data_IF_541380454339
#
_entry.id   IF_541380454339
#
_cell.length_a   1.000
_cell.length_b   1.000
_cell.length_c   1.000
_cell.angle_alpha   90.00
_cell.angle_beta   90.00
_cell.angle_gamma   90.00
#
_symmetry.space_group_name_H-M   'P 1'
#
loop_
_entity.id
_entity.type
_entity.pdbx_description
1 polymer ?
#
# COMPACT_ATOMS: atom_id res chain seq x y z
N UNK A 1 21.80 -89.41 -4.54
CA UNK A 1 21.50 -88.21 -3.62
C UNK A 1 20.34 -87.22 -3.71
N UNK A 2 19.06 -87.70 -2.80
CA UNK A 2 18.00 -86.72 -2.93
C UNK A 2 17.91 -85.63 -2.95
N UNK A 3 17.11 -84.71 -4.26
CA UNK A 3 17.01 -83.53 -4.46
C UNK A 3 15.85 -82.96 -3.09
N UNK A 4 16.19 -83.76 -2.44
CA UNK A 4 15.96 -82.79 -0.89
C UNK A 4 17.27 -81.79 -0.11
N UNK A 5 18.15 -83.08 -0.50
CA UNK A 5 19.32 -82.69 0.20
C UNK A 5 20.23 -81.59 -0.70
N UNK A 6 20.20 -81.62 -1.90
CA UNK A 6 20.79 -80.00 -2.32
C UNK A 6 19.64 -78.76 -2.49
N UNK A 7 18.20 -78.88 -1.80
CA UNK A 7 17.29 -78.13 -1.69
C UNK A 7 17.70 -77.53 -0.46
N UNK A 8 17.89 -78.30 0.47
CA UNK A 8 18.27 -77.67 2.05
C UNK A 8 19.77 -77.08 2.00
N UNK A 9 20.64 -78.18 1.33
CA UNK A 9 21.83 -77.42 1.23
C UNK A 9 21.97 -75.69 0.53
N UNK A 10 21.30 -75.64 -0.75
CA UNK A 10 20.96 -74.35 -1.47
C UNK A 10 20.23 -73.38 -0.74
N UNK A 11 19.27 -73.69 0.43
CA UNK A 11 18.76 -72.77 1.16
C UNK A 11 19.82 -72.28 2.07
N UNK A 12 20.37 -73.54 2.94
CA UNK A 12 21.25 -72.95 3.80
C UNK A 12 22.72 -71.87 2.85
N UNK A 13 22.74 -72.18 2.39
CA UNK A 13 23.77 -71.56 1.25
C UNK A 13 22.77 -69.99 1.15
N UNK A 14 22.08 -69.76 0.31
CA UNK A 14 21.05 -68.53 0.43
C UNK A 14 20.96 -67.60 1.71
N UNK A 15 20.71 -67.96 2.81
CA UNK A 15 20.51 -67.59 4.25
C UNK A 15 22.05 -67.30 4.55
N UNK A 16 23.27 -67.97 4.14
CA UNK A 16 24.29 -67.08 4.46
C UNK A 16 24.72 -66.19 3.74
N UNK A 17 24.81 -66.48 2.56
CA UNK A 17 24.88 -65.21 1.55
C UNK A 17 23.72 -64.39 1.04
N UNK A 18 22.21 -64.42 1.78
CA UNK A 18 22.05 -62.78 2.06
C UNK A 18 22.41 -61.94 2.84
N UNK A 19 23.18 -61.11 1.70
CA UNK A 19 23.95 -59.62 2.52
C UNK A 19 23.07 -59.49 3.68
N UNK A 20 23.66 -59.33 4.73
CA UNK A 20 23.16 -58.77 6.27
C UNK A 20 22.99 -57.51 5.90
N UNK A 21 21.54 -57.49 5.64
CA UNK A 21 20.97 -56.54 4.51
C UNK A 21 20.95 -55.60 5.62
N UNK A 22 20.87 -54.23 4.35
CA UNK A 22 21.15 -52.93 5.18
C UNK A 22 19.74 -52.83 5.80
N UNK A 23 19.62 -53.09 7.10
CA UNK A 23 19.25 -52.91 8.16
C UNK A 23 18.69 -51.72 8.41
N UNK A 24 17.58 -51.00 7.95
CA UNK A 24 17.50 -49.28 7.33
C UNK A 24 18.20 -48.83 8.87
N UNK A 25 19.47 -48.05 9.41
CA UNK A 25 20.59 -47.56 9.95
C UNK A 25 19.85 -46.23 10.20
N UNK A 26 19.25 -46.34 11.30
CA UNK A 26 18.24 -45.14 11.54
C UNK A 26 19.51 -44.21 12.21
N UNK A 27 19.87 -42.91 12.10
CA UNK A 27 20.22 -41.91 13.14
C UNK A 27 19.49 -41.83 14.46
N UNK A 28 20.16 -42.22 15.43
CA UNK A 28 19.40 -41.93 16.80
C UNK A 28 18.61 -40.49 16.79
N UNK A 29 17.45 -40.32 17.51
CA UNK A 29 17.27 -38.98 17.67
C UNK A 29 18.28 -38.58 18.72
N UNK A 30 17.91 -36.76 18.92
CA UNK A 30 18.25 -35.75 20.01
C UNK A 30 17.63 -36.19 21.03
N UNK A 31 18.31 -35.94 21.91
CA UNK A 31 18.33 -36.71 23.05
C UNK A 31 18.50 -35.53 24.27
N UNK A 32 18.40 -35.88 25.74
CA UNK A 32 18.16 -34.62 26.72
C UNK A 32 18.34 -33.19 26.60
N UNK A 33 16.88 -32.76 25.91
CA UNK A 33 17.20 -31.58 25.56
C UNK A 33 16.75 -30.73 26.88
N UNK A 34 17.10 -28.95 27.09
CA UNK A 34 17.37 -28.40 28.01
C UNK A 34 16.87 -27.13 26.92
N UNK A 35 16.27 -25.87 27.52
CA UNK A 35 15.81 -24.60 27.04
C UNK A 35 16.18 -23.83 28.51
N UNK A 36 16.47 -22.67 27.81
CA UNK A 36 16.09 -21.23 28.78
C UNK A 36 15.82 -20.21 27.96
N UNK A 37 15.24 -19.31 28.53
CA UNK A 37 14.80 -17.81 28.18
C UNK A 37 16.14 -16.90 28.35
N UNK A 38 16.58 -16.73 27.30
CA UNK A 38 17.67 -15.37 27.62
C UNK A 38 16.88 -13.98 28.01
N UNK A 39 15.71 -13.58 27.11
CA UNK A 39 14.26 -12.41 27.94
C UNK A 39 13.33 -13.28 27.04
N UNK A 40 12.27 -12.02 27.08
CA UNK A 40 10.87 -12.38 26.93
C UNK A 40 10.90 -12.58 25.70
N UNK A 41 11.78 -12.61 24.34
CA UNK A 41 11.86 -13.13 22.80
C UNK A 41 12.47 -14.23 22.38
N UNK A 42 13.87 -14.22 23.38
CA UNK A 42 14.96 -15.66 23.08
C UNK A 42 14.65 -16.09 23.58
N UNK A 43 14.35 -17.67 23.37
CA UNK A 43 14.80 -19.20 24.06
C UNK A 43 16.16 -19.65 23.63
N UNK A 44 16.78 -20.55 23.77
CA UNK A 44 17.94 -21.33 23.35
C UNK A 44 17.46 -22.87 23.77
N UNK A 45 17.32 -23.39 22.51
CA UNK A 45 16.55 -25.21 22.80
C UNK A 45 18.10 -25.31 22.51
N UNK A 46 18.93 -26.69 23.88
CA UNK A 46 20.06 -27.64 23.57
C UNK A 46 19.58 -29.33 23.67
N UNK A 47 20.17 -29.63 23.09
CA UNK A 47 20.29 -30.74 22.98
C UNK A 47 21.63 -31.74 22.98
N UNK A 48 21.42 -33.27 23.23
CA UNK A 48 22.38 -34.29 23.08
C UNK A 48 22.24 -35.22 22.13
N UNK A 49 23.26 -35.31 20.98
CA UNK A 49 22.73 -36.13 20.14
C UNK A 49 24.24 -37.34 20.60
N UNK A 50 23.82 -38.80 20.67
CA UNK A 50 24.57 -39.56 20.54
C UNK A 50 25.09 -40.40 19.28
N UNK A 51 25.95 -39.78 18.89
CA UNK A 51 27.01 -40.10 17.64
C UNK A 51 27.35 -41.78 17.70
N UNK A 52 26.84 -42.14 16.58
CA UNK A 52 26.77 -43.47 16.50
C UNK A 52 28.04 -44.03 16.16
N UNK A 53 29.33 -44.65 16.73
CA UNK A 53 30.42 -45.03 16.31
C UNK A 53 30.56 -46.05 14.75
N UNK A 54 29.36 -46.37 14.24
CA UNK A 54 30.13 -47.07 13.38
C UNK A 54 29.07 -46.31 12.02
N UNK A 55 28.56 -44.25 12.70
CA UNK A 55 28.89 -43.70 11.34
C UNK A 55 30.21 -43.43 10.75
N UNK A 56 30.05 -43.73 9.11
CA UNK A 56 31.19 -42.47 8.03
C UNK A 56 31.74 -41.77 9.16
N UNK A 57 33.51 -41.46 8.85
CA UNK A 57 33.82 -40.29 9.75
C UNK A 57 33.13 -38.82 8.32
N UNK A 58 32.92 -39.51 6.91
CA UNK A 58 32.53 -38.56 5.87
C UNK A 58 31.16 -38.35 5.79
N UNK A 59 30.38 -38.97 6.40
CA UNK A 59 29.32 -38.91 7.04
C UNK A 59 28.87 -37.13 7.74
N UNK A 60 28.48 -36.95 7.20
CA UNK A 60 27.56 -34.91 7.54
C UNK A 60 26.45 -35.28 8.57
N UNK A 61 26.12 -34.50 9.47
CA UNK A 61 24.33 -34.63 10.18
C UNK A 61 24.13 -33.34 10.31
N UNK A 62 22.65 -33.19 10.07
CA UNK A 62 22.19 -31.82 10.29
C UNK A 62 21.07 -31.94 11.02
N UNK A 63 20.68 -31.14 12.44
CA UNK A 63 19.51 -31.29 13.13
C UNK A 63 18.46 -30.62 12.10
N UNK A 64 17.13 -30.75 11.78
CA UNK A 64 16.14 -30.14 11.22
C UNK A 64 15.12 -30.01 12.59
N UNK A 65 14.96 -28.58 12.33
CA UNK A 65 13.86 -28.13 13.93
C UNK A 65 12.74 -27.48 12.56
N UNK A 66 11.13 -27.97 13.23
CA UNK A 66 10.03 -27.77 12.53
C UNK A 66 9.55 -27.01 13.81
N UNK A 67 8.52 -26.06 13.82
CA UNK A 67 7.46 -25.43 14.65
C UNK A 67 5.84 -25.66 14.09
N UNK A 68 4.97 -26.12 14.95
CA UNK A 68 3.77 -26.63 14.49
C UNK A 68 2.73 -25.94 13.99
N UNK A 69 3.11 -24.67 14.28
CA UNK A 69 2.18 -23.62 13.57
C UNK A 69 2.64 -22.60 12.37
N UNK A 70 3.89 -22.70 11.76
CA UNK A 70 4.30 -22.36 10.18
C UNK A 70 5.17 -23.83 9.65
N UNK A 71 3.88 -24.18 8.96
CA UNK A 71 4.34 -25.48 7.77
C UNK A 71 5.27 -25.33 7.04
N UNK A 72 5.77 -23.79 6.42
CA UNK A 72 7.17 -23.86 5.69
C UNK A 72 8.44 -23.21 6.35
N UNK A 73 8.64 -23.07 7.47
CA UNK A 73 10.02 -22.41 8.17
C UNK A 73 10.36 -23.66 8.90
N UNK A 74 11.67 -24.20 8.28
CA UNK A 74 12.49 -25.46 8.27
C UNK A 74 13.76 -24.58 8.48
N UNK A 75 14.51 -24.80 9.98
CA UNK A 75 15.25 -24.43 10.50
C UNK A 75 16.62 -25.79 10.26
N UNK A 76 17.74 -25.67 9.73
CA UNK A 76 18.78 -26.33 9.59
C UNK A 76 19.58 -26.15 10.22
N UNK A 77 20.29 -26.90 11.46
CA UNK A 77 21.38 -26.47 12.29
C UNK A 77 22.77 -27.62 12.18
N UNK A 78 23.75 -27.19 12.17
CA UNK A 78 25.17 -28.51 12.05
C UNK A 78 25.45 -28.45 13.97
N UNK A 79 25.06 -27.70 14.81
CA UNK A 79 25.19 -27.67 16.18
C UNK A 79 24.02 -28.42 16.95
N UNK A 80 24.41 -28.79 18.38
CA UNK A 80 23.53 -29.48 18.88
C UNK A 80 22.49 -28.18 20.21
N UNK A 81 22.53 -26.87 19.06
CA UNK A 81 21.74 -25.67 19.73
C UNK A 81 21.04 -25.19 18.87
N UNK A 82 19.87 -24.68 19.36
CA UNK A 82 18.96 -23.86 18.72
C UNK A 82 18.31 -22.42 19.45
N UNK A 83 18.53 -21.69 18.37
CA UNK A 83 18.23 -20.00 19.00
C UNK A 83 16.73 -19.92 18.32
N UNK A 84 15.47 -19.67 18.93
CA UNK A 84 14.37 -19.29 18.19
C UNK A 84 13.92 -17.94 19.16
N UNK A 85 13.01 -17.04 17.84
CA UNK A 85 12.64 -15.91 18.46
C UNK A 85 11.16 -16.32 18.39
N UNK A 86 10.50 -16.23 19.72
CA UNK A 86 9.18 -15.75 20.17
C UNK A 86 8.67 -14.34 19.92
N UNK A 87 7.10 -14.36 19.47
CA UNK A 87 6.06 -13.54 19.27
C UNK A 87 4.95 -13.99 20.03
N UNK A 88 4.34 -13.32 20.82
CA UNK A 88 3.59 -14.56 21.36
C UNK A 88 1.77 -14.28 20.69
N UNK A 89 1.95 -13.70 19.61
CA UNK A 89 1.10 -13.72 18.42
C UNK A 89 0.96 -15.13 17.93
N UNK A 90 2.19 -15.55 17.75
CA UNK A 90 2.45 -16.84 16.67
C UNK A 90 1.92 -18.46 17.40
N UNK A 91 1.45 -18.31 18.48
CA UNK A 91 1.47 -19.29 19.51
C UNK A 91 0.28 -19.48 19.75
N UNK A 92 -0.80 -20.80 19.71
CA UNK A 92 -2.45 -20.75 19.81
C UNK A 92 -2.34 -21.15 21.27
N UNK A 93 -1.48 -21.40 22.28
CA UNK A 93 -1.64 -22.34 23.90
C UNK A 93 -0.16 -21.73 24.49
N UNK A 94 0.36 -20.85 24.27
CA UNK A 94 1.38 -20.43 25.57
C UNK A 94 2.29 -21.57 25.37
N UNK A 95 2.59 -22.17 24.60
CA UNK A 95 3.56 -23.53 24.33
C UNK A 95 3.59 -23.41 22.57
N UNK A 96 5.38 -23.39 23.15
CA UNK A 96 6.26 -23.36 21.52
C UNK A 96 6.36 -25.12 21.67
N UNK A 97 5.84 -25.66 21.13
CA UNK A 97 6.07 -27.22 20.19
C UNK A 97 7.03 -27.12 19.03
N UNK A 98 8.24 -27.68 19.10
CA UNK A 98 9.26 -28.03 18.45
C UNK A 98 9.63 -29.32 18.32
N UNK A 99 9.84 -29.71 16.85
CA UNK A 99 9.93 -31.04 16.20
C UNK A 99 11.77 -30.91 15.61
N UNK A 100 12.54 -32.21 16.45
CA UNK A 100 13.56 -32.21 15.85
C UNK A 100 14.03 -32.99 15.47
N UNK A 101 14.74 -33.02 14.24
CA UNK A 101 15.20 -34.54 14.10
C UNK A 101 16.61 -34.60 13.09
N UNK A 102 17.59 -35.56 13.25
CA UNK A 102 18.77 -35.94 12.69
C UNK A 102 18.85 -36.15 11.28
N UNK A 103 19.38 -35.61 10.18
CA UNK A 103 19.03 -35.79 8.95
C UNK A 103 20.57 -36.05 8.26
N UNK A 104 20.44 -37.02 7.69
CA UNK A 104 22.07 -37.60 7.01
C UNK A 104 22.09 -36.65 5.78
N UNK A 105 23.40 -36.27 5.55
CA UNK A 105 23.84 -35.32 4.20
C UNK A 105 24.40 -36.30 3.54
N UNK A 106 25.34 -35.65 3.07
CA UNK A 106 26.84 -35.99 2.12
C UNK A 106 27.64 -37.07 2.69
N UNK A 107 28.00 -38.34 2.52
CA UNK A 107 28.69 -39.30 3.13
C UNK A 107 27.87 -40.38 3.54
N UNK A 108 26.99 -40.47 4.15
CA UNK A 108 25.42 -40.87 4.93
C UNK A 108 25.33 -42.08 4.64
N UNK A 109 25.77 -42.69 3.24
CA UNK A 109 24.75 -44.04 2.29
C UNK A 109 24.47 -44.65 3.31
N UNK A 110 23.20 -45.41 3.25
CA UNK A 110 22.71 -46.39 4.13
C UNK A 110 22.15 -46.00 5.87
N UNK A 111 22.48 -44.30 5.83
CA UNK A 111 21.54 -44.37 6.94
C UNK A 111 20.44 -43.55 6.57
N UNK A 112 19.43 -43.56 7.28
CA UNK A 112 18.18 -42.60 7.22
C UNK A 112 17.76 -41.97 8.67
N UNK A 113 16.93 -40.80 7.98
CA UNK A 113 16.62 -39.62 9.26
C UNK A 113 16.09 -40.49 10.92
N UNK A 114 16.02 -39.90 11.41
CA UNK A 114 16.17 -40.14 13.05
C UNK A 114 14.69 -39.60 12.38
N UNK A 115 13.45 -40.26 14.07
CA UNK A 115 12.50 -40.13 14.27
C UNK A 115 12.49 -38.32 14.92
N UNK A 116 11.67 -38.19 14.69
CA UNK A 116 11.03 -36.60 15.45
C UNK A 116 10.86 -36.86 16.71
N UNK A 117 11.58 -35.91 17.23
CA UNK A 117 11.71 -35.51 19.09
C UNK A 117 10.60 -34.42 18.98
N UNK A 118 9.73 -33.94 19.96
CA UNK A 118 8.77 -33.03 19.98
C UNK A 118 9.48 -32.67 21.58
N UNK A 119 9.83 -31.27 21.56
CA UNK A 119 10.09 -29.97 22.59
C UNK A 119 8.79 -29.60 22.64
N UNK A 120 8.64 -29.43 24.38
CA UNK A 120 7.32 -28.35 24.21
C UNK A 120 8.00 -27.31 25.21
N UNK A 121 8.37 -26.39 25.07
CA UNK A 121 8.55 -24.90 25.76
C UNK A 121 7.49 -24.47 26.18
N UNK A 122 7.35 -23.78 27.71
CA UNK A 122 6.75 -22.72 28.09
C UNK A 122 7.20 -21.82 27.82
N UNK A 123 6.04 -20.61 27.69
CA UNK A 123 6.11 -19.04 27.59
C UNK A 123 7.11 -18.89 28.74
N UNK A 124 7.38 -17.88 29.10
CA UNK A 124 8.07 -16.82 30.64
C UNK A 124 6.90 -16.40 31.12
N UNK A 125 5.37 -15.73 30.94
CA UNK A 125 4.25 -15.44 30.97
C UNK A 125 3.03 -16.10 30.20
N UNK A 126 2.06 -16.15 30.27
CA UNK A 126 1.12 -16.40 29.87
C UNK A 126 0.43 -14.88 28.68
N UNK A 127 0.19 -15.93 27.85
CA UNK A 127 -0.30 -14.39 26.79
C UNK A 127 -1.52 -13.50 27.52
N UNK A 128 -1.48 -12.24 27.08
CA UNK A 128 -2.93 -11.46 27.51
C UNK A 128 -2.51 -9.80 26.11
N UNK A 129 -3.83 -9.46 25.78
CA UNK A 129 -3.84 -8.46 24.92
C UNK A 129 -3.50 -7.41 26.50
N UNK A 130 -2.28 -6.70 26.84
CA UNK A 130 -1.98 -5.33 27.53
C UNK A 130 -2.71 -4.22 27.52
N UNK A 131 -2.44 -4.14 25.82
CA UNK A 131 -2.34 -2.61 25.70
C UNK A 131 -3.14 -2.43 24.12
N UNK A 132 -3.67 -1.47 23.94
CA UNK A 132 -4.65 -1.14 22.45
C UNK A 132 -4.29 -0.33 21.69
N UNK A 133 -4.48 -0.43 20.64
CA UNK A 133 -3.87 1.14 19.61
C UNK A 133 -2.54 1.23 19.63
N UNK A 134 -0.79 0.27 19.46
CA UNK A 134 0.07 0.30 20.22
C UNK A 134 0.82 0.94 18.82
N UNK A 135 0.80 2.40 18.51
CA UNK A 135 1.43 2.68 17.13
C UNK A 135 2.77 3.96 17.54
N UNK A 136 3.78 3.33 16.84
CA UNK A 136 4.66 4.38 16.58
C UNK A 136 5.26 5.32 15.80
N UNK A 137 5.45 6.42 16.05
CA UNK A 137 5.52 7.58 15.00
C UNK A 137 7.17 7.64 14.75
N UNK A 138 7.95 7.62 13.62
CA UNK A 138 9.04 7.72 13.42
C UNK A 138 9.39 8.95 13.53
N UNK A 139 10.50 9.96 14.28
CA UNK A 139 10.95 11.21 13.99
C UNK A 139 12.26 11.01 13.46
N UNK A 140 12.92 11.99 13.12
CA UNK A 140 13.88 11.89 12.55
C UNK A 140 15.08 11.33 12.96
N UNK A 141 15.54 10.68 13.84
CA UNK A 141 16.33 9.72 14.83
C UNK A 141 16.08 8.47 16.01
N UNK A 142 14.80 8.78 15.65
CA UNK A 142 13.91 7.91 16.81
C UNK A 142 12.48 7.82 16.64
N UNK A 143 11.72 7.32 17.47
CA UNK A 143 10.30 6.76 17.47
C UNK A 143 9.91 7.47 18.64
N UNK A 144 8.65 8.00 18.52
CA UNK A 144 7.51 8.02 19.63
C UNK A 144 6.35 7.40 19.73
N UNK A 145 5.75 6.35 20.55
CA UNK A 145 5.12 5.18 20.68
C UNK A 145 4.01 5.83 21.90
N UNK A 146 2.38 5.22 21.19
CA UNK A 146 1.48 5.69 21.93
C UNK A 146 0.75 4.36 22.08
N UNK A 147 0.16 4.26 23.22
CA UNK A 147 -0.25 3.48 23.60
C UNK A 147 -1.76 3.63 25.02
N UNK A 148 -3.15 2.91 24.84
CA UNK A 148 -4.32 2.86 25.69
C UNK A 148 -3.81 1.32 26.64
N UNK A 149 -3.75 1.57 27.90
CA UNK A 149 -3.38 0.12 28.46
C UNK A 149 -5.05 -0.58 28.62
N UNK A 150 -5.26 -1.57 28.80
CA UNK A 150 -5.88 -2.22 28.52
C UNK A 150 -7.14 -2.51 29.99
N UNK A 151 -6.52 -2.42 31.26
CA UNK A 151 -6.84 -2.26 32.71
C UNK A 151 -6.13 -1.19 33.00
N UNK A 152 -5.99 0.41 33.42
CA UNK A 152 -5.59 1.32 33.88
C UNK A 152 -4.46 0.94 35.62
N UNK A 153 -5.26 -0.13 36.12
CA UNK A 153 -4.69 0.13 37.18
C UNK A 153 -3.41 -0.75 37.47
N UNK A 154 -3.55 -1.43 36.37
CA UNK A 154 -2.45 -2.60 36.37
C UNK A 154 -1.08 -2.05 36.12
N UNK A 155 -0.06 -2.32 36.67
CA UNK A 155 1.05 -1.56 36.63
C UNK A 155 1.84 -2.78 35.10
N UNK A 156 1.88 -1.74 34.09
CA UNK A 156 2.45 -2.53 33.26
C UNK A 156 4.04 -1.76 32.68
N UNK A 157 4.89 -2.65 32.61
CA UNK A 157 6.27 -2.53 31.99
C UNK A 157 6.49 -3.03 30.69
N UNK A 158 6.78 -1.48 30.03
CA UNK A 158 7.16 -2.09 28.02
C UNK A 158 8.83 -2.04 28.27
N UNK A 159 9.49 -2.73 27.50
CA UNK A 159 10.75 -3.12 26.51
C UNK A 159 10.73 -3.25 25.16
N UNK A 160 11.73 -2.82 24.72
CA UNK A 160 11.85 -3.65 23.15
C UNK A 160 13.18 -3.62 22.82
N UNK A 161 13.39 -4.38 21.66
CA UNK A 161 14.91 -4.68 21.14
C UNK A 161 14.25 -4.48 19.58
N UNK A 162 15.73 -4.82 19.03
CA UNK A 162 15.94 -5.01 17.53
C UNK A 162 16.01 -6.25 16.93
N UNK A 163 15.55 -6.58 16.09
CA UNK A 163 15.29 -7.81 15.30
C UNK A 163 16.94 -8.31 15.27
N UNK A 164 16.95 -9.09 15.50
CA UNK A 164 18.53 -9.68 15.20
C UNK A 164 18.89 -10.43 15.98
N UNK A 165 19.97 -11.71 15.80
CA UNK A 165 20.51 -12.80 16.28
C UNK A 165 21.78 -12.31 16.93
N UNK A 166 22.50 -11.30 16.45
CA UNK A 166 24.13 -10.82 16.90
C UNK A 166 23.68 -10.98 18.37
N UNK A 167 25.05 -10.97 19.10
CA UNK A 167 24.94 -10.90 21.02
C UNK A 167 24.84 -9.56 21.06
N UNK A 168 24.92 -8.70 20.07
CA UNK A 168 24.94 -7.01 19.93
C UNK A 168 23.13 -6.58 20.33
N UNK A 169 22.19 -7.61 20.03
CA UNK A 169 20.77 -7.55 19.44
C UNK A 169 20.28 -8.48 20.58
N UNK A 170 20.80 -9.01 21.23
CA UNK A 170 20.24 -9.94 22.37
C UNK A 170 21.08 -9.59 24.03
N UNK A 171 22.15 -8.47 23.33
CA UNK A 171 22.70 -7.62 24.93
C UNK A 171 21.92 -7.18 25.81
N UNK A 172 20.49 -6.87 25.58
CA UNK A 172 19.78 -6.65 26.63
C UNK A 172 18.30 -6.07 25.72
N UNK A 173 17.49 -6.24 26.91
CA UNK A 173 15.63 -5.75 26.48
C UNK A 173 16.24 -4.21 26.81
N UNK A 174 15.84 -3.57 25.92
CA UNK A 174 15.74 -1.68 26.33
C UNK A 174 14.26 -1.23 27.19
N UNK A 175 14.43 -1.12 27.97
CA UNK A 175 13.31 -0.50 28.91
C UNK A 175 12.88 0.38 28.17
N UNK A 176 11.35 0.70 28.28
CA UNK A 176 10.83 1.73 27.52
C UNK A 176 10.08 2.91 28.61
N UNK A 177 10.30 3.78 29.07
CA UNK A 177 9.78 4.57 30.21
C UNK A 177 8.94 5.58 29.68
N UNK A 178 7.35 4.53 30.59
CA UNK A 178 6.29 5.31 29.45
C UNK A 178 6.00 6.72 31.04
N UNK A 179 5.04 7.23 30.39
CA UNK A 179 5.00 8.13 30.46
C UNK A 179 3.63 9.11 29.82
N UNK A 180 2.58 9.21 30.77
CA UNK A 180 1.12 9.39 30.32
C UNK A 180 1.11 10.70 29.72
N UNK A 181 0.22 11.18 28.41
CA UNK A 181 0.18 12.03 27.64
C UNK A 181 -0.70 12.29 27.02
N UNK A 182 -1.58 13.17 27.17
CA UNK A 182 -3.00 13.23 26.61
C UNK A 182 -3.52 12.07 27.42
N UNK A 183 -3.74 11.04 28.15
CA UNK A 183 -4.23 10.37 28.56
C UNK A 183 -3.80 8.74 28.09
N UNK A 184 -3.32 8.85 27.06
CA UNK A 184 -2.29 7.45 26.92
C UNK A 184 -1.30 7.10 27.06
N UNK A 185 -0.42 6.20 27.37
CA UNK A 185 0.75 6.00 27.53
C UNK A 185 1.72 6.41 26.43
N UNK A 186 2.92 6.71 26.62
CA UNK A 186 3.95 6.94 25.77
C UNK A 186 4.87 6.82 25.74
N UNK A 187 6.35 6.19 25.10
CA UNK A 187 7.41 6.33 25.43
C UNK A 187 8.51 6.85 24.25
N UNK A 188 9.59 7.05 24.34
CA UNK A 188 9.71 6.86 22.64
C UNK A 188 11.33 5.59 22.41
N UNK A 189 10.94 5.12 21.90
CA UNK A 189 11.89 3.99 21.05
C UNK A 189 13.61 4.40 20.09
N UNK A 190 14.67 4.07 20.72
CA UNK A 190 15.65 4.36 19.57
C UNK A 190 15.82 3.48 18.51
N UNK A 191 15.97 4.50 17.07
CA UNK A 191 15.22 3.62 15.63
C UNK A 191 16.74 3.33 15.42
N UNK A 192 17.09 2.52 15.20
CA UNK A 192 17.98 2.32 13.37
C UNK A 192 17.54 2.02 11.79
N UNK A 193 17.97 2.48 11.43
CA UNK A 193 17.55 2.62 10.07
C UNK A 193 17.71 0.81 9.58
N UNK A 194 16.49 0.43 9.09
CA UNK A 194 16.71 -1.23 8.27
C UNK A 194 16.56 -1.93 9.55
N UNK A 195 16.36 -1.82 10.19
CA UNK A 195 16.19 -2.77 11.45
C UNK A 195 14.77 -3.26 12.17
N UNK A 196 14.07 -4.70 12.38
CA UNK A 196 13.05 -4.31 12.73
C UNK A 196 12.91 -3.99 14.38
N UNK A 197 12.24 -3.56 14.89
CA UNK A 197 11.65 -3.52 16.25
C UNK A 197 10.52 -4.17 16.84
N UNK A 198 10.77 -4.92 18.24
CA UNK A 198 9.90 -6.19 18.72
C UNK A 198 9.65 -5.11 19.96
N UNK A 199 8.26 -5.06 20.37
CA UNK A 199 7.53 -4.50 21.43
C UNK A 199 7.48 -5.60 22.16
N UNK A 200 7.51 -5.85 23.72
CA UNK A 200 7.22 -6.66 25.10
C UNK A 200 6.47 -5.31 26.15
N UNK A 201 5.03 -6.26 26.13
CA UNK A 201 4.56 -5.40 27.25
C UNK A 201 4.06 -6.59 28.53
N UNK A 202 4.36 -6.02 29.59
CA UNK A 202 4.51 -7.02 30.30
C UNK A 202 3.51 -6.63 31.80
N UNK A 203 2.61 -7.38 32.66
CA UNK A 203 2.50 -7.61 33.87
C UNK A 203 3.38 -8.19 34.96
N UNK A 204 2.76 -8.67 35.99
CA UNK A 204 3.36 -9.36 36.54
C UNK A 204 3.63 -10.73 36.50
N UNK A 205 2.56 -11.39 35.92
CA UNK A 205 2.17 -12.40 35.56
C UNK A 205 1.77 -12.74 33.93
N UNK A 206 1.48 -11.48 33.60
CA UNK A 206 1.12 -11.94 32.11
C UNK A 206 2.07 -11.26 30.85
N UNK A 207 1.57 -11.17 29.86
CA UNK A 207 2.79 -10.52 28.66
C UNK A 207 2.65 -10.63 27.19
N UNK A 208 2.56 -9.78 26.29
CA UNK A 208 2.35 -9.86 25.15
C UNK A 208 3.43 -9.18 24.27
N UNK A 209 4.27 -10.22 23.00
CA UNK A 209 5.21 -9.42 22.70
C UNK A 209 4.42 -9.63 20.86
N UNK A 210 5.12 -8.45 20.19
CA UNK A 210 4.60 -7.82 19.04
C UNK A 210 5.51 -7.38 18.43
N UNK A 211 5.20 -7.01 17.04
CA UNK A 211 6.20 -5.60 15.99
C UNK A 211 5.21 -4.81 16.17
N UNK A 212 5.32 -3.54 16.79
CA UNK A 212 4.44 -2.19 16.48
C UNK A 212 4.57 -1.54 15.16
N UNK A 213 3.21 -0.91 15.12
CA UNK A 213 2.75 -1.09 14.07
C UNK A 213 3.53 1.07 13.62
N UNK A 214 4.84 1.20 12.67
CA UNK A 214 5.27 1.74 12.53
C UNK A 214 4.63 3.09 11.58
N UNK A 215 5.02 4.28 11.61
CA UNK A 215 3.76 5.16 10.99
C UNK A 215 4.95 6.42 10.86
N UNK A 216 3.89 7.97 10.29
CA UNK A 216 4.40 9.05 10.32
C UNK A 216 3.63 10.23 10.35
N UNK A 217 3.90 11.00 11.23
CA UNK A 217 2.95 11.60 11.14
C UNK A 217 2.41 12.81 10.19
N UNK A 218 0.87 12.70 9.53
CA UNK A 218 0.65 13.31 8.35
C UNK A 218 1.65 14.79 8.12
N UNK A 219 2.51 14.62 6.94
CA UNK A 219 3.09 15.94 6.94
C UNK A 219 2.11 17.20 6.38
N UNK A 220 2.28 18.48 6.04
CA UNK A 220 1.74 19.53 6.29
C UNK A 220 1.36 20.01 4.63
N UNK A 221 0.67 19.72 4.21
CA UNK A 221 0.13 20.21 2.82
C UNK A 221 -0.12 21.79 2.64
N UNK A 222 0.57 22.67 2.11
CA UNK A 222 0.36 23.76 1.25
C UNK A 222 -0.81 24.25 -0.23
N UNK A 223 -1.58 24.53 0.11
CA UNK A 223 -2.28 25.06 -0.97
C UNK A 223 -1.83 26.82 -1.57
N UNK A 224 -1.40 26.79 -2.92
CA UNK A 224 -1.50 28.28 -3.48
C UNK A 224 -1.98 28.13 -5.11
N UNK A 225 -2.49 29.77 -4.76
CA UNK A 225 -3.10 30.02 -6.30
C UNK A 225 -2.49 30.38 -7.43
N UNK A 226 -2.24 29.54 -8.30
CA UNK A 226 -1.45 30.17 -9.53
C UNK A 226 -2.84 30.26 -10.35
N UNK A 227 -2.29 31.17 -11.89
CA UNK A 227 -3.06 31.18 -12.55
C UNK A 227 -4.22 30.42 -13.25
N UNK A 228 -4.97 30.57 -13.01
CA UNK A 228 -6.39 28.46 -13.27
C UNK A 228 -5.83 27.29 -12.78
N UNK A 229 -5.07 27.17 -11.49
CA UNK A 229 -4.92 26.33 -11.09
C UNK A 229 -4.28 26.48 -9.40
N UNK A 230 -4.81 25.55 -8.76
CA UNK A 230 -4.28 25.44 -6.90
C UNK A 230 -3.08 24.19 -7.17
N UNK A 231 -2.51 24.78 -6.67
CA UNK A 231 -0.98 24.12 -6.45
C UNK A 231 -0.72 23.79 -5.07
N UNK A 232 -0.99 21.97 -5.09
CA UNK A 232 -0.80 21.28 -3.76
C UNK A 232 0.92 21.27 -3.52
N UNK A 233 1.23 20.99 -2.16
CA UNK A 233 2.96 21.61 -1.93
C UNK A 233 2.66 20.16 -0.74
N UNK A 234 3.82 19.22 -0.24
CA UNK A 234 3.88 19.01 0.65
C UNK A 234 5.06 19.07 1.26
N UNK A 235 5.45 18.87 2.42
CA UNK A 235 7.04 18.82 3.13
C UNK A 235 6.83 17.21 3.06
N UNK A 236 8.14 16.56 2.76
CA UNK A 236 8.83 16.00 2.53
C UNK A 236 8.89 15.32 3.91
N UNK A 237 8.34 14.10 4.39
CA UNK A 237 8.78 12.91 5.38
C UNK A 237 10.46 13.29 5.98
N UNK A 238 10.56 13.27 7.72
CA UNK A 238 11.72 13.21 8.02
C UNK A 238 12.37 11.62 7.96
N UNK A 239 11.80 11.25 7.67
CA UNK A 239 12.34 9.66 7.18
C UNK A 239 12.31 9.05 5.31
N UNK A 240 13.05 8.10 5.45
CA UNK A 240 12.99 7.70 4.02
C UNK A 240 13.83 8.26 2.57
N UNK A 241 13.94 7.37 1.53
CA UNK A 241 14.36 8.39 0.91
C UNK A 241 13.17 8.86 -0.17
N UNK A 242 13.87 9.99 -0.95
CA UNK A 242 12.28 10.89 -1.58
C UNK A 242 11.41 9.81 -2.44
N UNK A 243 12.32 8.61 -3.70
CA UNK A 243 11.69 7.79 -3.84
C UNK A 243 10.43 6.75 -3.25
N UNK A 244 10.69 6.49 -1.99
CA UNK A 244 9.63 5.87 -1.72
C UNK A 244 8.76 6.01 -1.26
N UNK A 245 8.21 7.24 -1.05
CA UNK A 245 6.75 8.26 -0.59
C UNK A 245 6.24 8.12 -2.01
N UNK A 246 4.72 7.67 -1.83
CA UNK A 246 3.71 8.06 -2.07
C UNK A 246 2.59 8.88 -1.54
N UNK A 247 2.08 9.96 -2.07
CA UNK A 247 0.98 10.51 -1.32
C UNK A 247 -0.53 10.51 -2.56
N UNK A 248 -1.54 10.11 -1.59
CA UNK A 248 -2.78 10.08 -2.53
C UNK A 248 -3.47 11.10 -2.21
N UNK A 249 -4.76 11.98 -2.71
CA UNK A 249 -5.10 13.12 -2.88
C UNK A 249 -6.39 12.64 -3.18
N UNK A 250 -7.73 13.16 -2.14
CA UNK A 250 -9.25 13.04 -2.90
C UNK A 250 -9.83 14.52 -2.36
N UNK A 251 -10.51 14.64 -3.35
CA UNK A 251 -10.89 16.07 -2.57
C UNK A 251 -12.84 16.47 -3.43
N UNK A 252 -12.93 17.21 -3.04
CA UNK A 252 -14.50 17.53 -3.45
C UNK A 252 -14.45 18.92 -4.26
N UNK A 253 -15.14 19.10 -5.29
CA UNK A 253 -15.04 20.68 -6.17
C UNK A 253 -16.78 20.56 -6.26
N UNK A 254 -16.97 21.56 -5.60
CA UNK A 254 -18.71 22.02 -5.27
C UNK A 254 -19.55 21.25 -4.87
N UNK A 255 -18.56 20.48 -3.75
CA UNK A 255 -19.54 19.38 -3.09
C UNK A 255 -19.64 18.16 -3.93
N UNK A 256 -18.87 18.00 -4.93
CA UNK A 256 -19.08 16.83 -5.91
C UNK A 256 -17.61 16.27 -5.43
N UNK A 257 -17.73 15.41 -5.03
CA UNK A 257 -16.23 14.07 -5.05
C UNK A 257 -15.31 13.62 -6.59
N UNK A 258 -14.15 14.15 -6.53
CA UNK A 258 -13.55 14.21 -7.34
C UNK A 258 -12.38 12.31 -7.32
N UNK A 259 -12.45 11.56 -8.31
CA UNK A 259 -11.36 10.73 -8.23
C UNK A 259 -10.48 10.76 -7.25
N UNK A 260 -9.76 9.85 -6.49
CA UNK A 260 -8.39 9.76 -6.12
C UNK A 260 -7.45 10.03 -6.58
N UNK A 261 -6.60 10.03 -6.50
CA UNK A 261 -5.27 10.41 -7.26
C UNK A 261 -3.96 9.78 -6.34
N UNK A 262 -3.59 8.93 -7.09
CA UNK A 262 -2.29 9.10 -6.20
C UNK A 262 -0.99 9.47 -6.94
N UNK A 263 -0.07 10.52 -6.28
CA UNK A 263 1.38 10.78 -6.90
C UNK A 263 2.76 10.02 -5.91
N UNK A 264 3.53 10.08 -6.88
CA UNK A 264 5.28 9.65 -6.29
C UNK A 264 6.03 10.94 -5.99
N UNK A 265 6.42 11.00 -4.68
CA UNK A 265 6.99 12.28 -4.03
C UNK A 265 8.43 12.90 -5.22
N UNK A 266 9.02 11.59 -5.64
CA UNK A 266 10.13 11.22 -6.43
C UNK A 266 9.89 12.39 -7.99
N UNK A 267 9.03 12.63 -8.28
CA UNK A 267 8.18 12.63 -9.78
C UNK A 267 7.26 14.37 -9.27
N UNK A 268 6.67 14.16 -8.07
CA UNK A 268 5.30 15.38 -8.11
C UNK A 268 6.16 15.83 -6.90
N UNK A 269 6.62 16.76 -6.94
CA UNK A 269 7.36 17.98 -5.33
C UNK A 269 5.47 18.96 -5.44
N UNK A 270 5.02 19.03 -6.44
CA UNK A 270 3.74 19.74 -6.30
C UNK A 270 3.16 18.95 -7.55
N UNK A 271 1.67 19.12 -7.04
CA UNK A 271 0.13 19.07 -7.69
C UNK A 271 -0.54 20.35 -8.50
N UNK A 272 -1.14 20.09 -9.51
CA UNK A 272 -1.86 21.46 -9.96
C UNK A 272 -3.47 20.65 -10.08
N UNK A 273 -4.26 21.16 -9.62
CA UNK A 273 -5.43 21.15 -9.38
C UNK A 273 -6.13 21.87 -10.35
N UNK A 274 -6.84 21.88 -11.32
CA UNK A 274 -7.44 22.84 -12.07
C UNK A 274 -8.39 24.03 -11.26
N UNK A 275 -8.41 25.33 -11.50
CA UNK A 275 -9.10 25.90 -10.37
C UNK A 275 -10.37 26.50 -10.71
N UNK A 276 -11.46 26.59 -10.20
CA UNK A 276 -12.30 27.28 -10.91
C UNK A 276 -12.71 28.17 -9.26
N UNK A 277 -12.20 29.37 -9.41
CA UNK A 277 -13.00 30.42 -8.45
C UNK A 277 -14.54 30.46 -8.11
N UNK A 278 -15.21 29.44 -8.31
CA UNK A 278 -16.90 29.75 -7.94
C UNK A 278 -16.97 28.83 -6.90
N UNK A 279 -15.79 27.92 -7.27
CA UNK A 279 -16.29 25.97 -6.30
C UNK A 279 -15.61 26.77 -5.02
N UNK A 280 -15.86 26.14 -4.07
CA UNK A 280 -15.61 25.84 -2.60
C UNK A 280 -14.83 24.06 -3.09
N UNK A 281 -13.56 24.11 -2.67
CA UNK A 281 -13.01 22.82 -2.53
C UNK A 281 -12.55 21.96 -1.12
N UNK A 282 -12.80 20.98 -1.14
CA UNK A 282 -12.11 19.90 0.37
C UNK A 282 -11.23 18.62 0.19
N UNK A 283 -10.04 19.50 0.14
CA UNK A 283 -9.37 18.63 0.26
C UNK A 283 -8.87 17.48 1.19
N UNK A 284 -8.38 16.55 1.24
CA UNK A 284 -8.12 15.05 2.47
C UNK A 284 -7.06 14.32 1.38
N UNK A 285 -5.96 13.98 2.47
CA UNK A 285 -4.61 13.31 1.67
C UNK A 285 -3.93 12.36 3.13
N UNK A 286 -3.16 11.20 2.03
CA UNK A 286 -2.55 10.24 3.23
C UNK A 286 -1.22 10.15 2.21
N UNK A 287 0.08 9.70 3.17
CA UNK A 287 1.32 9.42 2.72
C UNK A 287 1.97 7.66 2.97
N UNK A 288 1.74 7.24 2.15
CA UNK A 288 2.40 5.75 2.19
C UNK A 288 3.64 5.76 1.96
N UNK A 289 4.69 4.68 2.24
CA UNK A 289 5.24 3.81 1.01
C UNK A 289 4.78 3.32 0.30
N UNK A 290 5.91 2.89 -0.90
CA UNK A 290 5.83 1.94 -2.35
C UNK A 290 5.99 0.07 -1.26
N UNK A 291 5.56 -0.49 -2.76
CA UNK A 291 5.70 -1.87 -1.84
C UNK A 291 7.28 -2.45 -1.49
N UNK A 292 8.22 -1.54 -2.25
CA UNK A 292 9.66 -1.93 -2.11
C UNK A 292 10.28 -1.93 -0.97
N UNK A 293 9.46 -1.07 -0.13
CA UNK A 293 10.10 -0.27 0.92
C UNK A 293 9.10 -1.08 2.69
N UNK A 294 9.63 -1.17 3.72
CA UNK A 294 8.98 -0.98 4.71
C UNK A 294 7.15 -0.51 4.87
N UNK A 295 6.66 -0.92 5.02
CA UNK A 295 5.15 -0.60 4.91
C UNK A 295 5.13 0.68 6.34
N UNK A 296 5.26 1.64 5.45
CA UNK A 296 4.74 2.91 6.72
C UNK A 296 4.00 3.97 6.12
N UNK A 297 3.00 3.96 7.14
CA UNK A 297 1.89 5.39 6.14
C UNK A 297 1.34 6.36 7.39
N UNK A 298 1.18 7.62 6.68
CA UNK A 298 0.56 8.09 7.76
C UNK A 298 -0.99 7.68 7.82
N UNK A 299 -1.63 8.44 8.69
CA UNK A 299 -3.68 8.46 8.95
C UNK A 299 -4.02 9.60 7.82
N UNK A 300 -4.96 9.92 7.58
CA UNK A 300 -5.41 10.49 6.42
C UNK A 300 -5.60 11.81 7.47
N UNK A 301 -5.26 12.54 6.78
CA UNK A 301 -5.48 14.34 6.90
C UNK A 301 -6.75 15.19 7.03
N UNK A 302 -7.00 16.00 8.50
CA UNK A 302 -8.25 16.91 8.45
C UNK A 302 -8.34 16.90 7.20
N UNK A 303 -10.14 17.54 6.83
CA UNK A 303 -10.45 18.39 5.39
C UNK A 303 -9.86 19.86 5.72
N UNK A 304 -8.75 19.92 4.62
CA UNK A 304 -8.29 21.41 4.61
C UNK A 304 -9.50 22.05 3.30
N UNK A 305 -10.41 22.69 3.88
CA UNK A 305 -10.90 23.96 3.12
C UNK A 305 -10.03 24.68 2.02
N UNK A 306 -10.71 25.11 0.95
CA UNK A 306 -9.88 25.62 0.09
C UNK A 306 -11.43 26.85 -0.75
N UNK A 307 -10.88 27.96 -0.64
CA UNK A 307 -12.13 28.85 -1.87
C UNK A 307 -13.64 28.85 -1.08
N UNK A 308 -14.48 29.31 -1.83
CA UNK A 308 -15.86 29.45 -1.08
C UNK A 308 -16.84 29.56 -2.53
N UNK A 309 -18.12 28.83 -2.03
CA UNK A 309 -18.73 28.31 -3.15
C UNK A 309 -19.48 29.66 -3.06
N UNK A 310 -19.47 30.65 -4.83
CA UNK A 310 -19.70 31.62 -5.11
C UNK A 310 -20.61 31.34 -6.49
N UNK A 311 -21.76 32.09 -6.41
CA UNK A 311 -22.70 32.30 -7.61
C UNK A 311 -21.27 33.13 -9.07
N UNK A 312 -20.77 32.33 -9.62
CA UNK A 312 -20.09 32.92 -10.78
C UNK A 312 -21.00 32.92 -11.92
N UNK A 313 -21.80 34.09 -12.07
CA UNK A 313 -22.76 34.71 -13.11
C UNK A 313 -21.31 34.55 -14.32
N UNK A 314 -21.46 34.11 -15.33
CA UNK A 314 -20.10 34.36 -16.49
C UNK A 314 -20.64 35.66 -16.97
N UNK A 315 -19.62 36.71 -16.68
CA UNK A 315 -20.01 38.12 -17.36
C UNK A 315 -20.41 37.60 -18.87
N UNK A 316 -20.16 36.71 -19.10
CA UNK A 316 -20.17 36.91 -20.58
C UNK A 316 -22.01 36.22 -21.37
N UNK A 317 -23.11 35.72 -19.77
CA UNK A 317 -24.12 35.55 -19.79
C UNK A 317 -24.82 36.41 -19.66
N UNK A 318 -24.15 37.17 -18.82
CA UNK A 318 -24.98 38.83 -17.96
C UNK A 318 -24.38 39.46 -19.52
N UNK A 319 -23.71 39.70 -20.49
CA UNK A 319 -23.43 40.21 -21.46
C UNK A 319 -24.38 39.86 -22.86
N UNK A 320 -24.83 38.68 -22.61
CA UNK A 320 -25.68 38.37 -23.84
C UNK A 320 -27.07 38.29 -23.64
N UNK A 321 -27.73 38.74 -21.93
CA UNK A 321 -28.49 39.07 -21.39
C UNK A 321 -28.62 40.34 -21.74
N UNK A 322 -27.78 41.23 -21.36
CA UNK A 322 -28.35 42.51 -21.45
C UNK A 322 -27.96 43.36 -22.51
N UNK A 323 -27.24 42.81 -23.53
CA UNK A 323 -26.89 43.72 -24.59
C UNK A 323 -28.21 43.39 -25.59
N UNK A 324 -29.38 42.56 -26.34
CA UNK A 324 -30.68 42.42 -26.48
C UNK A 324 -31.60 43.50 -25.51
N UNK A 325 -31.10 43.13 -24.65
CA UNK A 325 -32.16 44.10 -23.71
C UNK A 325 -32.04 45.62 -24.19
N UNK A 326 -30.89 45.94 -24.44
CA UNK A 326 -30.11 47.11 -24.39
C UNK A 326 -31.06 47.64 -25.69
N UNK A 327 -30.49 47.02 -26.73
CA UNK A 327 -30.44 47.35 -28.07
C UNK A 327 -32.14 47.27 -28.18
N UNK A 328 -32.64 46.50 -27.86
CA UNK A 328 -34.42 46.43 -27.61
C UNK A 328 -35.18 47.73 -27.62
N UNK A 329 -34.54 48.34 -26.33
CA UNK A 329 -34.74 49.43 -26.03
C UNK A 329 -34.64 50.84 -26.88
N UNK A 330 -33.35 50.94 -27.45
CA UNK A 330 -32.79 51.85 -28.24
C UNK A 330 -33.72 51.61 -29.73
N UNK A 331 -33.86 50.46 -30.32
CA UNK A 331 -35.06 50.25 -31.44
C UNK A 331 -36.07 50.75 -31.11
N UNK A 332 -36.55 50.45 -29.87
CA UNK A 332 -38.16 51.35 -29.40
C UNK A 332 -38.02 52.72 -29.64
N UNK A 333 -36.63 53.24 -28.67
CA UNK A 333 -36.74 54.32 -28.83
C UNK A 333 -36.77 55.45 -30.03
N UNK A 334 -35.90 54.68 -30.84
CA UNK A 334 -35.41 54.93 -32.29
C UNK A 334 -36.94 55.05 -33.04
N UNK A 335 -37.64 54.08 -33.16
CA UNK A 335 -39.04 54.21 -33.39
C UNK A 335 -39.92 55.37 -33.04
N UNK A 336 -39.71 55.67 -31.68
CA UNK A 336 -40.51 56.41 -30.86
C UNK A 336 -39.98 57.94 -31.24
N UNK A 337 -38.61 58.20 -31.59
CA UNK A 337 -38.20 59.78 -31.80
C UNK A 337 -38.67 59.98 -33.23
N UNK A 338 -38.11 58.83 -34.20
CA UNK A 338 -38.81 59.34 -35.64
C UNK A 338 -40.51 59.49 -35.51
N UNK A 339 -41.03 58.44 -35.04
CA UNK A 339 -42.63 58.98 -34.99
C UNK A 339 -42.96 60.23 -34.35
N UNK A 340 -42.52 61.09 -33.13
CA UNK A 340 -42.80 62.00 -32.63
C UNK A 340 -42.03 63.00 -33.55
N UNK A 341 -40.65 63.05 -33.98
CA UNK A 341 -40.51 64.33 -34.79
C UNK A 341 -40.63 64.08 -36.48
N UNK A 342 -41.55 63.02 -36.98
CA UNK A 342 -41.91 62.56 -38.07
C UNK A 342 -41.87 64.19 -39.18
N UNK A 343 -42.29 65.28 -39.02
CA UNK A 343 -42.26 66.59 -39.33
C UNK A 343 -40.79 66.83 -39.98
N UNK A 344 -40.02 66.45 -39.21
CA UNK A 344 -38.63 67.43 -39.09
C UNK A 344 -37.87 66.05 -40.39
N UNK A 345 -37.66 65.01 -40.13
CA UNK A 345 -37.41 63.41 -40.57
C UNK A 345 -37.77 63.65 -42.01
N UNK A 346 -39.14 63.66 -42.18
CA UNK A 346 -39.18 63.66 -43.60
C UNK A 346 -39.30 62.38 -44.19
N UNK A 347 -39.87 61.49 -43.71
CA UNK A 347 -40.34 59.98 -44.48
C UNK A 347 -41.62 60.18 -45.55
N UNK A 348 -41.27 60.42 -46.35
CA UNK A 348 -41.51 58.88 -47.29
C UNK A 348 -43.00 58.71 -47.00
N UNK A 349 -44.18 58.33 -47.11
CA UNK A 349 -44.92 57.63 -47.22
C UNK A 349 -44.55 55.83 -47.40
N UNK A 350 -44.16 55.19 -46.79
CA UNK A 350 -43.57 53.73 -47.35
C UNK A 350 -45.25 53.26 -47.50
N UNK A 351 -45.51 53.07 -48.76
CA UNK A 351 -46.77 52.30 -49.33
C UNK A 351 -47.57 51.19 -48.91
N UNK A 352 -47.96 51.04 -48.87
CA UNK A 352 -48.37 49.78 -47.50
C UNK A 352 -48.68 48.49 -48.54
N UNK A 353 -48.41 48.79 -49.88
CA UNK A 353 -48.20 47.50 -50.83
C UNK A 353 -46.68 46.96 -50.58
N UNK A 354 -45.84 47.34 -50.16
CA UNK A 354 -44.42 46.82 -49.89
C UNK A 354 -44.17 45.78 -48.92
N UNK A 355 -44.98 46.33 -47.88
CA UNK A 355 -45.01 45.80 -46.32
C UNK A 355 -45.77 44.34 -46.96
N UNK A 356 -46.91 44.27 -47.65
CA UNK A 356 -47.80 43.10 -48.19
C UNK A 356 -47.22 42.01 -49.11
N UNK A 357 -46.06 42.38 -49.84
CA UNK A 357 -45.45 41.97 -50.36
C UNK A 357 -44.28 41.00 -49.84
N UNK A 358 -43.56 41.21 -48.73
CA UNK A 358 -42.34 40.73 -47.83
C UNK A 358 -43.29 40.09 -46.87
N UNK A 359 -44.57 40.04 -46.55
CA UNK A 359 -45.21 39.18 -45.74
C UNK A 359 -46.05 37.63 -46.52
N UNK A 360 -46.40 38.28 -47.68
CA UNK A 360 -46.63 37.14 -48.71
C UNK A 360 -46.07 36.05 -49.27
N UNK A 361 -44.72 36.82 -49.30
CA UNK A 361 -43.36 35.63 -49.88
C UNK A 361 -43.10 34.66 -48.59
N UNK A 362 -43.39 34.61 -47.29
CA UNK A 362 -43.22 33.66 -46.62
C UNK A 362 -44.17 32.43 -46.66
N UNK A 363 -45.69 32.72 -47.64
CA UNK A 363 -46.82 32.38 -47.82
C UNK A 363 -46.35 31.06 -49.08
N UNK A 364 -45.66 31.22 -49.96
CA UNK A 364 -45.60 30.49 -51.04
C UNK A 364 -45.04 29.28 -50.78
N UNK A 365 -44.13 29.27 -49.70
CA UNK A 365 -42.52 28.34 -49.67
C UNK A 365 -43.48 27.17 -48.33
N UNK A 366 -44.45 26.30 -48.85
CA UNK A 366 -45.46 24.98 -48.52
C UNK A 366 -45.61 24.50 -49.68
N UNK A 367 -45.43 23.15 -49.83
CA UNK A 367 -44.60 21.98 -49.59
C UNK A 367 -43.89 21.20 -50.73
N UNK A 368 -43.01 20.54 -50.74
CA UNK A 368 -43.18 19.06 -51.44
C UNK A 368 -42.37 17.70 -50.53
N UNK A 369 -42.64 17.45 -49.76
CA UNK A 369 -41.88 16.30 -49.42
C UNK A 369 -42.76 14.97 -50.49
N UNK A 370 -42.31 14.01 -50.92
CA UNK A 370 -42.36 13.15 -52.09
C UNK A 370 -41.65 12.46 -52.84
N UNK A 371 -41.44 10.74 -52.70
CA UNK A 371 -40.40 9.94 -53.55
C UNK A 371 -39.57 10.68 -54.12
N UNK A 372 -38.40 9.66 -54.63
CA UNK A 372 -38.13 8.61 -54.11
C UNK A 372 -36.84 8.44 -54.93
N UNK A 373 -35.63 7.26 -54.92
CA UNK A 373 -34.54 6.17 -55.54
C UNK A 373 -33.81 6.79 -56.58
N UNK A 374 -32.51 6.77 -55.97
CA UNK A 374 -31.13 6.02 -56.50
C UNK A 374 -30.95 6.50 -57.52
N UNK A 375 -29.65 6.93 -58.08
CA UNK A 375 -28.26 6.77 -58.78
C UNK A 375 -27.39 7.25 -58.86
N UNK A 376 -26.22 6.81 -58.94
CA UNK A 376 -25.02 7.49 -58.67
C UNK A 376 -24.59 7.83 -60.88
N UNK A 377 -23.08 7.91 -60.97
CA UNK A 377 -22.31 8.93 -61.22
C UNK A 377 -22.20 9.28 -62.50
N UNK A 378 -21.80 10.38 -62.92
CA UNK A 378 -21.29 10.88 -64.40
C UNK A 378 -20.43 12.08 -64.47
N UNK A 379 -19.03 11.43 -64.91
CA UNK A 379 -17.89 12.09 -65.10
C UNK A 379 -17.69 13.15 -66.00
N UNK A 380 -16.92 13.89 -66.57
CA UNK A 380 -16.39 14.90 -66.94
C UNK A 380 -15.84 16.31 -67.17
N UNK A 381 -14.37 16.08 -66.76
CA UNK A 381 -13.55 16.94 -67.58
C UNK A 381 -13.89 18.08 -68.56
N UNK A 382 -13.27 19.78 -68.68
CA UNK A 382 -11.81 19.68 -68.50
C UNK A 382 -11.60 21.23 -68.64
N UNK A 383 -10.61 22.05 -68.01
CA UNK A 383 -9.66 22.52 -68.38
C UNK A 383 -9.86 23.83 -68.96
N UNK A 384 -9.02 25.11 -67.81
CA UNK A 384 -8.05 26.07 -68.29
C UNK A 384 -8.01 27.39 -68.15
N UNK A 385 -6.43 27.41 -66.79
CA UNK A 385 -5.71 29.04 -66.81
C UNK A 385 -4.39 28.68 -68.04
N UNK A 386 -3.61 29.61 -67.75
CA UNK A 386 -3.61 30.99 -67.75
C UNK A 386 -3.32 32.08 -68.38
N UNK A 387 -3.03 33.18 -68.10
CA UNK A 387 -1.91 34.41 -68.61
C UNK A 387 -1.31 35.32 -67.46
N UNK A 388 -0.07 35.16 -67.06
CA UNK A 388 0.68 36.55 -66.07
C UNK A 388 1.79 36.49 -67.39
N UNK A 389 2.41 38.16 -67.48
CA UNK A 389 3.71 38.52 -66.92
C UNK A 389 3.57 39.86 -66.15
N UNK A 390 4.34 39.98 -65.59
CA UNK A 390 5.08 41.39 -65.33
C UNK A 390 5.93 41.57 -64.49
N UNK A 391 7.16 40.99 -64.17
CA UNK A 391 8.63 40.82 -64.06
C UNK A 391 9.03 42.45 -63.76
N UNK A 392 9.86 42.23 -62.89
CA UNK A 392 11.64 42.52 -62.80
C UNK A 392 12.03 43.99 -61.53
N UNK A 393 12.84 44.17 -61.05
CA UNK A 393 14.10 42.93 -60.21
C UNK A 393 14.60 43.76 -59.47
N UNK A 394 15.44 43.20 -58.20
CA UNK A 394 16.65 43.57 -57.76
C UNK A 394 16.57 43.42 -55.89
#
# INVERSE_FOLDING_TARGET
>A
MSAALQFVTFLSFAITMAPYGEADRRLPAPQQYAHHWVDSFVVVVNWTWPKPKELPQSCNVKFEIRWTDKQEDVARVEHTYFTFYYLSKDFTADILELSISSKPLKGCKGWNESEPVKVNIKAPKSYAELVKDFRCFYLSNDSKCFWTPVDPLENLTVGYRFRGKENKDTQSLKACNASVMDGRSSCSLTVEKGRDIFVVVESETRMNTFQPKMEIYVPKMSINETEGYLQLTWRKPAVGPDGAWRFCVWYKECGSNKPSRCYEFSQHRTVNIPYNKCCRYEFQYNISTKRFHEDVSSDSSEVIPYGTTSSCISSANVVAIIIPIVVCFCVILSIYCFKKHEKIFGCTRLDPSVIKEILNLNKENKISQGNLLMQHPGEHTDTCTPLVPGKEDC
#
